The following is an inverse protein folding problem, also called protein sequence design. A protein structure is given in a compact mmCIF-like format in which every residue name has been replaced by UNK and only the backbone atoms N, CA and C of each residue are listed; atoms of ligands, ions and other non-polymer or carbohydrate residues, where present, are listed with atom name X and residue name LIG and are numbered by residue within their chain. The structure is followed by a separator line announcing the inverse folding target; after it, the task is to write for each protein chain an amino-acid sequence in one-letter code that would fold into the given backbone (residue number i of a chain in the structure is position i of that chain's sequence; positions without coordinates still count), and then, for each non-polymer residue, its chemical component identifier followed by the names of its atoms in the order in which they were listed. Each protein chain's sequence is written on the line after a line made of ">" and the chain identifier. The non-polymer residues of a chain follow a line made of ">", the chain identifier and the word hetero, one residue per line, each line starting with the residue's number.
data_IF_834987735210
#
_entry.id   IF_834987735210
#
_cell.length_a   1.000
_cell.length_b   1.000
_cell.length_c   1.000
_cell.angle_alpha   90.00
_cell.angle_beta   90.00
_cell.angle_gamma   90.00
#
_symmetry.space_group_name_H-M   'P 1'
#
loop_
_entity.id
_entity.type
_entity.pdbx_description
1 polymer ?
#
# COMPACT_ATOMS: atom_id res chain seq x y z
N UNK A 1 36.18 10.88 -3.31
CA UNK A 1 34.59 11.06 -3.11
C UNK A 1 33.80 12.02 -4.19
N UNK A 2 33.36 11.22 -4.82
CA UNK A 2 32.89 12.23 -6.39
C UNK A 2 32.03 13.71 -5.60
N UNK A 3 32.01 14.44 -5.80
CA UNK A 3 31.24 15.49 -5.88
C UNK A 3 29.63 14.95 -5.98
N UNK A 4 28.73 15.52 -5.42
CA UNK A 4 27.19 14.77 -5.80
C UNK A 4 26.67 16.32 -6.57
N UNK A 5 26.89 15.96 -8.04
CA UNK A 5 26.09 16.56 -8.94
C UNK A 5 25.12 17.27 -8.53
N UNK A 6 24.68 18.30 -9.05
CA UNK A 6 23.39 19.50 -8.44
C UNK A 6 21.95 18.03 -8.59
N UNK A 7 22.15 17.46 -10.03
CA UNK A 7 20.96 16.38 -10.06
C UNK A 7 20.74 15.28 -9.21
N UNK A 8 21.84 15.06 -8.26
CA UNK A 8 22.01 14.11 -6.84
C UNK A 8 20.82 14.56 -6.13
N UNK A 9 21.08 15.56 -5.87
CA UNK A 9 20.15 16.54 -4.77
C UNK A 9 19.06 16.89 -4.94
N UNK A 10 18.36 17.22 -6.44
CA UNK A 10 17.45 16.71 -7.09
C UNK A 10 16.86 15.41 -6.81
N UNK A 11 17.57 14.52 -6.83
CA UNK A 11 17.04 13.13 -6.59
C UNK A 11 16.73 13.41 -5.04
N UNK A 12 17.72 13.45 -4.26
CA UNK A 12 17.46 13.18 -2.83
C UNK A 12 15.98 14.22 -2.30
N UNK A 13 15.70 15.43 -2.96
CA UNK A 13 14.81 16.42 -2.42
C UNK A 13 13.59 15.52 -2.91
N UNK A 14 13.25 15.10 -4.67
CA UNK A 14 12.17 14.28 -4.68
C UNK A 14 11.60 13.24 -4.11
N UNK A 15 12.61 12.44 -3.28
CA UNK A 15 12.59 10.95 -2.49
C UNK A 15 11.71 11.33 -1.34
N UNK A 16 12.11 12.67 -0.47
CA UNK A 16 12.08 13.40 0.99
C UNK A 16 10.47 14.17 0.41
N UNK A 17 10.52 14.59 -0.18
CA UNK A 17 9.37 15.41 -0.19
C UNK A 17 8.02 14.88 -1.09
N UNK A 18 8.56 14.20 -2.03
CA UNK A 18 6.92 13.48 -3.17
C UNK A 18 7.00 12.34 -2.71
N UNK A 19 8.13 10.98 -2.45
CA UNK A 19 7.64 9.94 -2.44
C UNK A 19 7.31 10.10 -0.22
N UNK A 20 8.08 10.73 0.50
CA UNK A 20 8.25 10.38 1.72
C UNK A 20 7.17 11.39 2.12
N UNK A 21 7.04 12.92 1.88
CA UNK A 21 6.26 13.64 2.71
C UNK A 21 5.05 13.23 2.50
N UNK A 22 4.56 13.21 1.19
CA UNK A 22 2.92 13.55 0.40
C UNK A 22 2.61 11.59 0.61
N UNK A 23 3.79 11.14 0.75
CA UNK A 23 3.31 9.47 0.51
C UNK A 23 2.88 9.50 1.61
N UNK A 24 3.08 9.76 3.35
CA UNK A 24 2.81 9.63 4.44
C UNK A 24 2.18 10.33 4.99
N UNK A 25 2.02 11.27 4.50
CA UNK A 25 0.82 12.50 4.77
C UNK A 25 -0.01 11.97 4.05
N UNK A 26 -0.47 11.25 3.57
CA UNK A 26 -1.90 10.83 2.24
C UNK A 26 -2.46 9.92 3.41
N UNK A 27 -1.06 9.07 3.48
CA UNK A 27 -1.14 7.59 4.03
C UNK A 27 -1.88 7.54 5.46
N UNK A 28 -1.35 8.22 6.43
CA UNK A 28 -1.83 8.97 7.71
C UNK A 28 -2.96 9.91 7.32
N UNK A 29 -3.20 10.56 6.16
CA UNK A 29 -4.85 10.62 6.57
C UNK A 29 -5.69 9.89 6.47
N UNK A 30 -5.72 9.11 5.52
CA UNK A 30 -6.51 8.00 5.22
C UNK A 30 -6.78 7.19 6.48
N UNK A 31 -5.36 6.79 6.86
CA UNK A 31 -5.84 6.21 8.63
C UNK A 31 -6.86 6.79 9.23
N UNK A 32 -6.70 8.52 9.85
CA UNK A 32 -7.60 9.09 10.20
C UNK A 32 -8.59 8.92 10.31
N UNK A 33 -9.40 8.71 8.80
CA UNK A 33 -10.31 9.08 8.44
C UNK A 33 -10.99 8.04 7.99
N UNK A 34 -10.33 6.94 8.04
CA UNK A 34 -10.68 5.59 7.49
C UNK A 34 -10.38 4.42 8.38
N UNK A 35 -10.70 3.30 9.09
CA UNK A 35 -10.66 2.04 9.95
C UNK A 35 -9.01 1.59 8.74
N UNK A 36 -8.69 1.20 9.59
CA UNK A 36 -7.23 -0.08 9.44
C UNK A 36 -7.54 -0.76 7.96
N UNK A 37 -8.71 -1.42 8.04
CA UNK A 37 -8.80 -2.78 7.75
C UNK A 37 -9.41 -1.97 5.75
N UNK A 38 -9.81 -0.95 5.64
CA UNK A 38 -10.29 -0.20 4.45
C UNK A 38 -8.79 0.44 3.78
N UNK A 39 -8.27 0.51 4.59
CA UNK A 39 -6.26 1.29 4.27
C UNK A 39 -5.41 0.19 3.89
N UNK A 40 -5.40 -0.80 4.74
CA UNK A 40 -4.79 -1.79 3.91
C UNK A 40 -5.15 -2.20 2.50
N UNK A 41 -5.97 -2.64 1.99
CA UNK A 41 -6.15 -3.38 0.50
C UNK A 41 -5.53 -2.09 -0.18
N UNK A 42 -5.56 -1.33 0.06
CA UNK A 42 -4.19 0.27 -0.90
C UNK A 42 -2.94 -0.48 -0.99
N UNK A 43 -2.12 -1.23 0.19
CA UNK A 43 -0.73 -2.16 -0.16
C UNK A 43 -0.90 -2.61 -0.79
N UNK A 44 -1.99 -3.45 -1.60
CA UNK A 44 -1.91 -4.33 -3.32
C UNK A 44 -1.69 -3.35 -4.49
N UNK A 45 -1.67 -2.14 -4.31
CA UNK A 45 -0.86 -1.42 -5.38
C UNK A 45 0.32 -1.24 -5.45
N UNK A 46 1.40 -1.59 -4.59
CA UNK A 46 2.45 -1.82 -4.86
C UNK A 46 2.82 -2.51 -5.57
N UNK A 47 2.33 -4.33 -5.25
CA UNK A 47 3.02 -5.20 -6.47
C UNK A 47 1.92 -5.32 -7.25
N UNK A 48 0.70 -4.75 -7.54
CA UNK A 48 -0.07 -4.54 -8.79
C UNK A 48 1.26 -3.48 -9.65
N UNK A 49 1.64 -2.45 -9.02
CA UNK A 49 2.21 -1.49 -9.81
C UNK A 49 3.94 -2.39 -10.75
N UNK A 50 4.52 -2.84 -9.65
CA UNK A 50 5.63 -3.84 -9.52
C UNK A 50 5.25 -4.56 -11.13
N UNK A 51 4.36 -5.33 -10.73
CA UNK A 51 3.73 -5.93 -12.34
C UNK A 51 3.57 -5.58 -14.00
N UNK A 52 2.94 -4.32 -13.51
CA UNK A 52 2.27 -3.29 -14.27
C UNK A 52 3.55 -2.88 -14.68
N UNK A 53 4.27 -2.28 -14.12
CA UNK A 53 5.69 -1.60 -14.69
C UNK A 53 6.93 -2.80 -15.38
N UNK A 54 6.60 -4.39 -15.15
CA UNK A 54 7.54 -5.24 -15.56
C UNK A 54 7.13 -5.08 -16.64
N UNK A 55 5.89 -5.41 -16.97
CA UNK A 55 4.75 -5.54 -18.36
C UNK A 55 5.27 -4.54 -19.03
N UNK A 56 4.75 -3.03 -18.82
CA UNK A 56 5.03 -2.33 -19.94
C UNK A 56 6.92 -1.38 -20.17
N UNK A 57 7.19 -1.62 -19.21
CA UNK A 57 8.83 -1.18 -19.02
C UNK A 57 9.74 -1.62 -19.22
N UNK A 58 9.56 -3.10 -18.65
CA UNK A 58 10.33 -4.30 -19.11
C UNK A 58 10.08 -5.53 -20.53
N UNK A 59 8.77 -4.78 -20.74
CA UNK A 59 8.42 -6.47 -21.77
C UNK A 59 7.92 -7.09 -21.57
N UNK A 60 8.08 -7.45 -20.38
CA UNK A 60 7.79 -8.84 -19.62
C UNK A 60 6.60 -9.82 -20.34
N UNK A 61 6.85 -10.79 -21.60
CA UNK A 61 5.38 -11.83 -21.46
C UNK A 61 4.65 -12.28 -19.98
N UNK A 62 3.81 -11.94 -20.04
CA UNK A 62 2.99 -12.62 -18.63
C UNK A 62 2.67 -14.54 -19.15
N UNK A 63 3.43 -14.86 -18.79
CA UNK A 63 3.44 -16.07 -18.69
C UNK A 63 2.09 -16.92 -17.82
N UNK A 64 1.65 -17.87 -18.41
CA UNK A 64 0.33 -18.58 -17.56
C UNK A 64 0.81 -18.76 -15.83
N UNK A 65 1.82 -19.54 -15.59
CA UNK A 65 1.96 -19.26 -14.75
C UNK A 65 1.92 -17.87 -13.24
N UNK A 66 2.53 -16.89 -14.25
CA UNK A 66 2.47 -14.90 -13.29
C UNK A 66 1.08 -14.80 -13.56
N UNK A 67 -0.07 -15.06 -14.52
CA UNK A 67 -1.59 -15.37 -14.62
C UNK A 67 -2.21 -15.81 -13.38
N UNK A 68 -1.78 -17.10 -13.22
CA UNK A 68 -2.38 -17.69 -11.84
C UNK A 68 -1.91 -17.40 -11.01
N UNK A 69 -1.11 -16.93 -10.77
CA UNK A 69 0.14 -16.05 -8.92
C UNK A 69 -1.11 -14.48 -9.25
N UNK A 70 -0.74 -13.80 -10.13
CA UNK A 70 -1.58 -12.66 -10.01
C UNK A 70 -3.52 -12.78 -9.60
N UNK A 71 -4.07 -14.08 -10.45
CA UNK A 71 -5.07 -14.32 -9.54
C UNK A 71 -5.78 -14.88 -8.84
N UNK A 72 -4.35 -15.96 -7.97
CA UNK A 72 -4.32 -16.89 -6.66
C UNK A 72 -4.17 -15.41 -5.64
N UNK A 73 -3.21 -14.15 -5.75
CA UNK A 73 -3.44 -12.88 -5.21
C UNK A 73 -4.44 -12.28 -5.01
N UNK A 74 -5.30 -11.94 -6.03
CA UNK A 74 -6.14 -10.96 -5.98
C UNK A 74 -7.68 -11.61 -5.39
N UNK A 75 -7.46 -12.81 -5.73
CA UNK A 75 -8.24 -14.04 -4.61
C UNK A 75 -8.32 -13.74 -3.28
N UNK A 76 -7.03 -13.74 -2.81
CA UNK A 76 -7.00 -13.80 -1.53
C UNK A 76 -7.33 -12.71 -0.88
N UNK A 77 -6.76 -11.08 -1.60
CA UNK A 77 -7.34 -10.29 -1.20
C UNK A 77 -8.88 -10.01 -1.29
N UNK A 78 -9.51 -10.45 -2.31
CA UNK A 78 -10.97 -10.49 -2.43
C UNK A 78 -11.11 -10.95 -1.15
N UNK A 79 -11.10 -12.50 -1.01
CA UNK A 79 -11.58 -13.06 0.29
C UNK A 79 -11.12 -12.40 1.44
N UNK A 80 -10.58 -11.65 1.92
CA UNK A 80 -9.73 -11.10 3.16
C UNK A 80 -10.76 -10.02 3.04
N UNK A 81 -10.83 -9.24 2.03
CA UNK A 81 -11.87 -7.66 2.08
C UNK A 81 -12.87 -7.80 2.25
N UNK A 82 -13.88 -9.03 1.42
CA UNK A 82 -14.95 -8.90 1.54
C UNK A 82 -15.79 -10.01 2.38
N UNK A 83 -14.78 -11.22 3.05
CA UNK A 83 -15.43 -11.62 4.31
C UNK A 83 -15.25 -10.92 5.93
N UNK A 84 -14.14 -10.33 5.83
CA UNK A 84 -13.80 -9.50 7.08
C UNK A 84 -14.80 -8.25 6.88
N UNK A 85 -15.90 -8.17 6.72
CA UNK A 85 -16.90 -7.45 6.94
C UNK A 85 -16.79 -6.97 8.37
N UNK A 86 -16.33 -5.93 9.08
CA UNK A 86 -16.31 -5.46 10.33
C UNK A 86 -17.58 -5.20 10.92
N UNK A 87 -18.07 -6.23 11.21
CA UNK A 87 -19.04 -6.30 12.68
C UNK A 87 -19.00 -5.41 12.92
N UNK A 88 -20.08 -4.17 12.61
CA UNK A 88 -20.13 -3.36 13.62
C UNK A 88 -20.85 -3.31 15.11
N UNK A 89 -19.41 -4.05 15.57
CA UNK A 89 -19.52 -4.05 17.55
C UNK A 89 -18.93 -3.90 17.81
N UNK A 90 -18.18 -3.52 17.71
CA UNK A 90 -16.01 -2.57 18.58
C UNK A 90 -17.22 -1.74 19.87
N UNK A 91 -17.90 -2.94 20.54
CA UNK A 91 -17.59 -2.58 22.02
C UNK A 91 -16.99 -1.93 22.46
N UNK A 92 -16.40 -0.40 22.91
CA UNK A 92 -15.29 -0.36 23.72
C UNK A 92 -15.93 -1.11 25.30
N UNK A 93 -15.34 -1.94 26.03
CA UNK A 93 -15.35 -2.30 27.33
C UNK A 93 -14.81 -1.07 28.34
N UNK A 94 -14.76 0.35 28.34
CA UNK A 94 -14.51 1.27 29.21
C UNK A 94 -15.12 0.48 30.51
N UNK A 95 -14.29 -0.33 31.20
CA UNK A 95 -14.92 -0.67 32.51
C UNK A 95 -13.57 0.60 33.17
N UNK A 96 -14.65 1.34 33.52
CA UNK A 96 -13.66 2.69 34.48
C UNK A 96 -13.80 1.28 36.12
N UNK A 97 -12.74 1.05 36.44
CA UNK A 97 -12.19 0.71 37.69
C UNK A 97 -12.40 1.59 38.85
N UNK A 98 -13.21 1.96 39.80
CA UNK A 98 -12.94 3.22 40.98
C UNK A 98 -11.81 2.56 42.12
N UNK A 99 -11.13 2.88 42.56
CA UNK A 99 -10.58 3.13 43.81
C UNK A 99 -10.20 5.00 44.23
#
# INVERSE_FOLDING_TARGET
>A
VSTATSAHWLTVAYLVLVMTVIGYSCWYFLLARYGINQVVPFLFLEPLSAVAGGVLLLGEVLSTSRLLGGVAVLSGVALITFLNRPDGKQHPKITVRPG
#
